data_IF_661336849015
#
_entry.id   IF_661336849015
#
_cell.length_a   1.000
_cell.length_b   1.000
_cell.length_c   1.000
_cell.angle_alpha   90.00
_cell.angle_beta   90.00
_cell.angle_gamma   90.00
#
_symmetry.space_group_name_H-M   'P 1'
#
loop_
_entity.id
_entity.type
_entity.pdbx_description
1 polymer ?
#
# COMPACT_ATOMS: atom_id res chain seq x y z
N UNK A 1 8.70 -2.84 19.76
CA UNK A 1 8.53 -1.49 20.17
C UNK A 1 7.48 -0.82 19.04
N UNK A 2 6.92 -1.25 18.03
CA UNK A 2 6.30 -0.73 16.44
C UNK A 2 4.79 -0.50 17.10
N UNK A 3 3.99 -1.42 18.34
CA UNK A 3 2.80 -1.19 18.23
C UNK A 3 1.91 0.08 18.68
N UNK A 4 2.82 0.52 19.50
CA UNK A 4 2.40 1.76 20.52
C UNK A 4 2.14 3.03 19.76
N UNK A 5 2.66 3.01 18.48
CA UNK A 5 2.61 4.31 17.62
C UNK A 5 0.91 4.30 17.04
N UNK A 6 0.40 3.28 16.41
CA UNK A 6 -0.80 3.13 16.06
C UNK A 6 -1.85 4.16 17.38
N UNK A 7 -1.26 3.80 18.15
CA UNK A 7 -2.91 4.11 19.81
C UNK A 7 -3.05 5.53 19.54
N UNK A 8 -2.24 6.64 18.66
CA UNK A 8 -2.37 7.89 19.08
C UNK A 8 -3.07 8.42 18.09
N UNK A 9 -3.64 8.11 16.83
CA UNK A 9 -4.35 8.29 15.72
C UNK A 9 -5.65 7.57 15.66
N UNK A 10 -5.66 6.58 16.70
CA UNK A 10 -7.04 5.70 16.66
C UNK A 10 -8.36 6.38 17.01
N UNK A 11 -8.39 7.70 17.12
CA UNK A 11 -10.08 8.49 17.96
C UNK A 11 -10.70 8.97 16.93
N UNK A 12 -10.79 8.92 15.44
CA UNK A 12 -11.70 9.09 14.95
C UNK A 12 -11.89 8.93 13.65
N UNK A 13 -11.89 7.47 13.12
CA UNK A 13 -12.73 7.06 12.01
C UNK A 13 -13.48 5.71 12.11
N UNK A 14 -14.27 5.54 12.03
CA UNK A 14 -15.12 4.46 12.18
C UNK A 14 -15.48 3.29 10.95
N UNK A 15 -13.81 3.63 10.23
CA UNK A 15 -13.70 3.09 8.96
C UNK A 15 -13.34 1.28 9.34
N UNK A 16 -12.66 0.82 10.89
CA UNK A 16 -11.99 -0.09 11.17
C UNK A 16 -13.28 -1.00 11.47
N UNK A 17 -14.07 -1.30 10.37
CA UNK A 17 -15.08 -2.50 11.00
C UNK A 17 -14.33 -3.79 9.69
N UNK A 18 -13.16 -4.13 11.11
CA UNK A 18 -12.05 -5.40 10.39
C UNK A 18 -13.40 -6.92 10.60
N UNK A 19 -13.70 -7.31 9.56
CA UNK A 19 -14.10 -8.71 9.50
C UNK A 19 -12.90 -9.90 9.65
N UNK A 20 -12.98 -10.31 10.92
CA UNK A 20 -11.88 -11.02 11.01
C UNK A 20 -12.14 -12.26 10.80
N UNK A 21 -12.13 -13.33 9.46
CA UNK A 21 -12.31 -14.16 8.93
C UNK A 21 -11.14 -14.11 7.54
N UNK A 22 -10.34 -15.21 7.33
CA UNK A 22 -10.40 -16.70 7.53
C UNK A 22 -9.26 -17.39 7.49
N UNK A 23 -8.87 -18.08 8.23
CA UNK A 23 -7.84 -19.06 7.96
C UNK A 23 -7.96 -20.11 7.10
N UNK A 24 -6.93 -19.78 5.79
CA UNK A 24 -5.98 -21.41 5.03
C UNK A 24 -4.71 -20.67 4.32
N UNK A 25 -4.08 -21.97 4.48
CA UNK A 25 -2.45 -22.04 3.70
C UNK A 25 -1.70 -21.32 4.20
N UNK A 26 -0.34 -21.76 4.10
CA UNK A 26 0.75 -21.06 4.72
C UNK A 26 1.11 -20.27 3.67
N UNK A 27 0.36 -18.62 3.04
CA UNK A 27 0.93 -18.15 2.26
C UNK A 27 1.46 -17.28 3.26
N UNK A 28 2.88 -16.79 3.03
CA UNK A 28 3.85 -15.47 3.51
C UNK A 28 2.35 -14.32 3.66
N UNK A 29 2.20 -13.74 4.57
CA UNK A 29 1.49 -12.45 4.84
C UNK A 29 1.98 -11.46 4.33
N UNK A 30 1.27 -10.86 3.42
CA UNK A 30 1.39 -9.43 2.81
C UNK A 30 1.91 -8.46 4.13
N UNK A 31 1.29 -8.57 5.51
CA UNK A 31 2.44 -7.73 6.53
C UNK A 31 3.38 -8.13 6.45
N UNK A 32 3.83 -9.74 6.73
CA UNK A 32 5.20 -10.00 6.97
C UNK A 32 5.92 -9.48 5.83
N UNK A 33 5.88 -9.62 4.74
CA UNK A 33 6.34 -8.93 3.37
C UNK A 33 6.67 -7.84 3.48
N UNK A 34 5.82 -6.74 3.62
CA UNK A 34 5.78 -5.52 4.08
C UNK A 34 7.09 -4.83 5.49
N UNK A 35 7.11 -5.67 6.07
CA UNK A 35 7.82 -5.67 7.18
C UNK A 35 8.97 -6.02 6.52
N UNK A 36 9.16 -7.18 6.60
CA UNK A 36 10.73 -7.39 6.16
C UNK A 36 11.07 -6.73 5.00
N UNK A 37 10.60 -5.80 3.49
CA UNK A 37 10.83 -5.52 2.56
C UNK A 37 11.00 -4.06 2.81
N UNK A 38 10.59 -3.54 3.78
CA UNK A 38 10.16 -2.35 4.43
C UNK A 38 11.15 -0.99 4.14
N UNK A 39 12.55 -1.10 3.76
CA UNK A 39 13.61 -0.49 3.90
C UNK A 39 13.74 -0.27 1.94
N UNK A 40 13.41 -1.60 0.96
CA UNK A 40 13.21 -1.81 -0.01
C UNK A 40 12.14 -0.55 -0.61
N UNK A 41 11.04 -1.02 -0.02
CA UNK A 41 9.49 0.01 -0.77
C UNK A 41 10.06 1.43 -0.70
N UNK A 42 10.74 1.98 0.82
CA UNK A 42 10.90 3.09 1.41
C UNK A 42 11.96 3.76 0.38
N UNK A 43 13.00 3.06 0.14
CA UNK A 43 13.82 3.61 -1.56
C UNK A 43 13.21 3.90 -2.90
N UNK A 44 12.49 2.76 -3.29
CA UNK A 44 12.19 2.22 -4.83
C UNK A 44 10.67 2.94 -4.69
N UNK A 45 9.81 2.98 -4.03
CA UNK A 45 8.66 3.75 -4.01
C UNK A 45 8.98 5.55 -4.44
N UNK A 46 9.09 5.69 -5.85
CA UNK A 46 8.80 6.75 -6.41
C UNK A 46 7.64 7.73 -5.94
N UNK A 47 6.67 7.38 -6.63
CA UNK A 47 5.65 7.73 -7.14
C UNK A 47 4.19 7.17 -6.00
N UNK A 48 4.28 8.30 -5.08
CA UNK A 48 3.27 7.58 -3.95
C UNK A 48 1.55 7.87 -3.99
N UNK A 49 1.11 9.13 -5.20
CA UNK A 49 0.01 9.73 -5.19
C UNK A 49 -0.83 8.66 -5.77
N UNK A 50 -0.24 7.41 -6.62
CA UNK A 50 -1.12 6.70 -7.44
C UNK A 50 -1.71 5.94 -6.19
N UNK A 51 -0.76 5.23 -5.30
CA UNK A 51 -1.36 4.55 -4.17
C UNK A 51 -2.39 5.22 -3.55
N UNK A 52 -1.75 6.07 -3.19
CA UNK A 52 -2.92 6.91 -1.69
C UNK A 52 -4.13 7.06 -2.79
N UNK A 53 -4.30 7.40 -4.31
CA UNK A 53 -5.92 7.86 -4.95
C UNK A 53 -6.20 6.28 -5.07
N UNK A 54 -5.88 4.96 -5.24
CA UNK A 54 -6.14 3.63 -4.95
C UNK A 54 -6.69 3.18 -3.69
N UNK A 55 -5.97 3.37 -2.61
CA UNK A 55 -6.09 2.90 -1.74
C UNK A 55 -7.52 3.69 -0.83
N UNK A 56 -7.27 5.29 -1.09
CA UNK A 56 -8.79 6.23 -0.93
C UNK A 56 -9.68 5.28 -1.59
N UNK A 57 -9.50 5.45 -2.63
CA UNK A 57 -10.59 4.62 -3.88
C UNK A 57 -11.06 3.28 -3.83
N UNK A 58 -10.40 2.71 -2.67
CA UNK A 58 -10.62 1.26 -2.32
C UNK A 58 -11.24 1.29 -0.62
N UNK A 59 -11.48 2.88 -0.28
CA UNK A 59 -11.61 2.75 1.04
C UNK A 59 -11.14 2.33 2.28
N UNK A 60 -9.65 2.06 2.14
CA UNK A 60 -8.55 1.66 3.24
C UNK A 60 -8.15 3.05 3.39
N UNK A 61 -8.14 4.19 2.93
CA UNK A 61 -7.53 5.27 3.44
C UNK A 61 -8.96 6.06 3.26
N UNK A 62 -9.01 7.00 4.20
CA UNK A 62 -9.64 8.21 4.12
C UNK A 62 -9.14 9.71 3.92
N UNK A 63 -9.70 10.93 3.55
CA UNK A 63 -9.29 11.86 2.58
C UNK A 63 -8.24 12.32 4.38
N UNK A 64 -8.60 12.31 5.33
CA UNK A 64 -7.54 12.79 6.62
C UNK A 64 -6.45 11.87 6.45
N UNK A 65 -6.42 10.41 5.94
CA UNK A 65 -5.23 9.61 6.29
C UNK A 65 -3.92 10.28 5.40
N UNK A 66 -4.80 10.88 3.93
CA UNK A 66 -4.08 11.18 2.92
C UNK A 66 -3.50 12.09 2.88
N UNK A 67 -4.04 13.00 3.58
CA UNK A 67 -3.63 14.57 3.87
C UNK A 67 -2.76 14.82 5.20
N UNK A 68 -2.48 13.52 6.00
CA UNK A 68 -1.72 13.01 6.80
C UNK A 68 -0.23 12.88 6.26
N UNK A 69 -0.31 11.54 5.23
CA UNK A 69 0.93 11.75 4.71
C UNK A 69 1.37 12.71 3.55
N UNK A 70 0.66 13.52 3.14
CA UNK A 70 0.99 14.99 2.30
C UNK A 70 1.61 15.62 2.88
N UNK A 71 0.98 15.51 4.04
CA UNK A 71 1.35 16.51 4.94
C UNK A 71 3.54 16.20 5.37
N UNK A 72 3.44 15.25 5.17
CA UNK A 72 4.82 14.78 5.99
C UNK A 72 5.68 14.77 4.75
N UNK A 73 7.24 15.68 4.99
CA UNK A 73 8.06 16.82 4.55
C UNK A 73 8.95 15.75 3.45
N UNK A 74 9.50 14.47 3.49
CA UNK A 74 10.28 13.67 3.06
C UNK A 74 9.53 12.24 2.31
N UNK A 75 9.91 12.72 0.72
CA UNK A 75 8.85 11.17 0.13
C UNK A 75 9.64 9.95 0.98
N UNK A 76 10.60 9.41 1.23
CA UNK A 76 10.88 8.63 2.13
C UNK A 76 10.28 8.46 3.41
N UNK A 77 10.05 9.68 4.42
CA UNK A 77 8.45 9.41 5.04
C UNK A 77 7.74 9.15 5.19
N UNK A 78 7.15 9.75 3.45
CA UNK A 78 5.57 9.31 3.53
C UNK A 78 5.31 7.91 2.66
N UNK A 79 6.60 7.67 2.07
CA UNK A 79 6.37 6.03 1.63
C UNK A 79 6.37 5.44 3.44
N UNK A 80 7.09 5.41 4.52
CA UNK A 80 7.06 4.93 5.87
C UNK A 80 5.58 5.32 6.38
N UNK A 81 5.18 6.30 6.20
CA UNK A 81 3.66 6.69 6.82
C UNK A 81 2.68 5.60 5.99
N UNK A 82 2.84 5.61 4.71
CA UNK A 82 1.66 4.59 3.86
C UNK A 82 1.94 3.10 4.22
N UNK A 83 3.08 2.99 4.41
CA UNK A 83 3.37 1.29 4.96
C UNK A 83 2.88 1.12 6.83
N UNK A 84 2.88 2.31 7.34
CA UNK A 84 2.39 2.41 8.65
C UNK A 84 0.69 2.15 8.48
N UNK A 85 0.36 2.70 7.57
CA UNK A 85 -1.09 2.76 7.28
C UNK A 85 -1.66 1.63 6.99
N UNK A 86 -1.16 1.23 6.02
CA UNK A 86 -1.94 -0.55 5.30
C UNK A 86 -1.83 -1.55 6.54
N UNK A 87 -0.77 -1.24 7.08
CA UNK A 87 -0.13 -2.23 8.28
C UNK A 87 -1.48 -2.02 9.31
N UNK A 88 -1.89 -0.70 9.77
CA UNK A 88 -2.30 -1.11 10.60
C UNK A 88 -3.71 -1.06 9.95
N UNK A 89 -4.73 -1.14 9.06
CA UNK A 89 -6.07 -1.05 8.61
C UNK A 89 -5.96 -2.95 8.38
N UNK A 90 -4.71 -3.23 8.28
CA UNK A 90 -4.75 -5.19 8.12
C UNK A 90 -4.46 -6.01 6.76
N UNK A 91 -4.78 -7.10 6.85
CA UNK A 91 -3.88 -7.78 5.58
C UNK A 91 -4.46 -7.56 4.44
N UNK A 92 -5.75 -7.55 4.33
CA UNK A 92 -6.55 -7.24 3.18
C UNK A 92 -5.61 -5.65 2.33
N UNK A 93 -5.68 -4.37 3.06
CA UNK A 93 -5.20 -3.09 2.59
C UNK A 93 -3.33 -3.60 2.16
N UNK A 94 -2.87 -4.23 3.04
CA UNK A 94 -1.53 -4.76 2.59
C UNK A 94 -1.44 -5.33 1.34
N UNK A 95 -2.09 -6.29 1.15
CA UNK A 95 -2.12 -7.27 -0.23
C UNK A 95 -3.18 -6.46 -1.79
N UNK A 96 -3.75 -5.42 -1.09
CA UNK A 96 -4.62 -4.58 -2.08
C UNK A 96 -3.12 -3.31 -2.26
N UNK A 97 -2.19 -2.98 -1.67
CA UNK A 97 -1.13 -2.34 -1.82
C UNK A 97 -0.31 -2.52 -2.63
N UNK A 98 0.12 -3.94 -2.12
CA UNK A 98 1.26 -4.89 -3.22
C UNK A 98 0.30 -4.95 -4.66
N UNK A 99 -0.75 -5.05 -4.82
CA UNK A 99 -1.92 -5.42 -6.20
C UNK A 99 -1.58 -3.87 -6.85
N UNK A 100 -1.76 -3.15 -6.12
CA UNK A 100 -1.36 -1.28 -7.01
C UNK A 100 -0.04 -1.37 -7.93
N UNK A 101 0.97 -2.07 -6.77
CA UNK A 101 2.65 -2.17 -7.27
C UNK A 101 2.53 -2.90 -8.54
N UNK A 102 1.51 -4.44 -8.46
CA UNK A 102 1.50 -5.08 -9.42
C UNK A 102 0.54 -4.85 -10.70
N UNK A 103 0.07 -3.79 -10.89
CA UNK A 103 -0.63 -3.39 -11.75
C UNK A 103 -0.53 -2.50 -12.34
N UNK A 104 0.21 -1.43 -11.83
CA UNK A 104 0.85 -0.07 -12.04
C UNK A 104 3.05 -0.10 -12.84
N UNK A 105 2.36 -1.50 -13.53
CA UNK A 105 4.04 -1.68 -13.79
C UNK A 105 5.08 -0.85 -14.02
N UNK A 106 4.83 0.18 -14.67
CA UNK A 106 4.83 1.42 -15.60
C UNK A 106 5.96 2.07 -14.55
N UNK A 107 5.13 2.73 -13.78
CA UNK A 107 5.09 3.36 -12.42
C UNK A 107 6.08 2.60 -11.56
N UNK A 108 6.45 1.19 -11.16
CA UNK A 108 7.41 0.63 -10.07
C UNK A 108 7.51 -0.38 -11.05
N UNK A 109 8.43 0.27 -11.72
CA UNK A 109 9.40 -0.69 -12.75
C UNK A 109 10.37 -1.46 -11.45
N UNK A 110 10.97 -0.65 -10.99
CA UNK A 110 12.15 -0.81 -9.95
C UNK A 110 11.83 -2.21 -8.89
N UNK A 111 10.36 -1.88 -8.69
CA UNK A 111 9.70 -2.88 -7.53
C UNK A 111 9.37 -4.33 -8.22
N UNK A 112 9.46 -4.58 -9.69
CA UNK A 112 8.88 -5.29 -10.22
C UNK A 112 9.51 -7.03 -10.32
N UNK A 113 11.14 -7.15 -9.82
CA UNK A 113 11.76 -7.63 -9.52
C UNK A 113 11.91 -8.20 -7.98
N UNK A 114 11.10 -7.08 -6.96
CA UNK A 114 11.12 -7.79 -5.94
C UNK A 114 9.80 -8.69 -5.66
N UNK A 115 8.76 -8.32 -6.44
CA UNK A 115 7.45 -9.17 -7.23
C UNK A 115 7.44 -10.38 -7.60
N UNK A 116 8.64 -10.33 -8.33
CA UNK A 116 9.12 -11.78 -8.91
C UNK A 116 9.64 -12.76 -7.78
N UNK A 117 10.70 -11.73 -6.73
CA UNK A 117 11.06 -12.34 -5.75
C UNK A 117 10.16 -13.22 -4.77
N UNK A 118 9.35 -12.68 -4.58
CA UNK A 118 8.10 -13.20 -3.30
C UNK A 118 7.06 -14.21 -4.23
N UNK A 119 7.90 -14.11 -5.19
CA UNK A 119 6.37 -14.95 -6.30
C UNK A 119 4.77 -14.58 -5.71
N UNK A 120 4.93 -13.13 -5.86
CA UNK A 120 3.70 -12.44 -5.86
C UNK A 120 2.43 -13.23 -6.78
N UNK A 121 1.02 -12.99 -6.08
CA UNK A 121 -0.01 -13.73 -7.34
C UNK A 121 -1.02 -13.09 -6.46
N UNK A 122 -1.94 -12.34 -7.31
CA UNK A 122 -3.02 -11.14 -6.40
C UNK A 122 -4.12 -12.41 -6.08
N UNK A 123 -5.05 -12.11 -4.81
CA UNK A 123 -5.84 -12.93 -4.51
C UNK A 123 -7.13 -12.62 -5.57
N UNK A 124 -7.88 -14.22 -5.40
CA UNK A 124 -9.62 -13.52 -5.81
C UNK A 124 -10.20 -12.16 -5.74
N UNK A 125 -9.61 -11.53 -4.49
CA UNK A 125 -10.50 -10.87 -3.58
C UNK A 125 -9.77 -9.25 -3.89
N UNK A 126 -8.57 -8.96 -4.32
CA UNK A 126 -7.99 -8.20 -4.74
C UNK A 126 -8.17 -7.84 -6.19
N UNK A 127 -7.80 -8.87 -6.91
CA UNK A 127 -8.22 -8.35 -8.62
C UNK A 127 -9.99 -8.12 -8.94
N UNK A 128 -10.60 -8.18 -8.20
CA UNK A 128 -11.96 -7.32 -8.08
C UNK A 128 -12.04 -5.97 -7.51
N UNK A 129 -11.24 -5.59 -7.20
CA UNK A 129 -10.94 -4.06 -6.90
C UNK A 129 -10.08 -3.72 -7.96
N UNK A 130 -10.71 -2.44 -8.58
CA UNK A 130 -10.40 -1.53 -9.55
C UNK A 130 -9.05 -0.74 -8.88
N UNK A 131 -7.95 -1.04 -9.56
CA UNK A 131 -6.97 0.35 -9.83
C UNK A 131 -6.48 1.13 -11.25
N UNK A 132 -7.03 2.14 -10.48
CA UNK A 132 -6.56 3.35 -11.99
C UNK A 132 -4.99 3.69 -11.64
N UNK A 133 -4.35 4.12 -12.47
CA UNK A 133 -2.94 4.20 -12.89
C UNK A 133 -3.12 5.47 -12.80
N UNK A 134 -2.86 6.43 -12.44
CA UNK A 134 -3.22 7.95 -12.54
C UNK A 134 -1.85 8.39 -12.28
N UNK A 135 -0.68 8.12 -12.33
CA UNK A 135 0.50 7.92 -12.88
C UNK A 135 1.04 9.18 -13.64
N UNK A 136 1.50 10.25 -13.27
CA UNK A 136 1.46 11.51 -14.58
C UNK A 136 2.71 11.06 -16.00
N UNK A 137 3.52 10.10 -15.53
CA UNK A 137 4.83 9.98 -16.45
C UNK A 137 4.25 9.20 -17.59
N UNK A 138 2.66 8.90 -18.14
CA UNK A 138 2.29 8.27 -19.37
C UNK A 138 2.03 9.70 -20.31
N UNK A 139 2.76 10.73 -20.05
CA UNK A 139 2.27 11.90 -20.65
C UNK A 139 4.13 12.08 -21.52
N UNK A 140 5.44 11.07 -20.79
CA UNK A 140 6.61 11.56 -21.46
C UNK A 140 7.31 10.81 -22.41
N UNK A 141 6.63 9.93 -22.94
CA UNK A 141 6.92 9.10 -24.32
C UNK A 141 6.29 9.14 -25.54
N UNK A 142 6.04 10.33 -26.23
CA UNK A 142 5.83 10.85 -27.05
C UNK A 142 5.94 11.61 -28.13
N UNK A 143 7.73 12.07 -27.98
CA UNK A 143 8.31 13.08 -28.44
C UNK A 143 9.24 12.81 -29.52
#
# INVERSE_FOLDING_TARGET
MAFLSCLLLSHRCDCCVINMVQMEEAKVSCLSLLTYHRELLVSRLRSIQCILDNLLAGGFLCEEDVEIVQRTVTKTDQVRKILELVQCKGEEACEYFIFIIYNVHDAYIDLQPWLKEINYQPSKEVTVMKVVNTDPSKYTFYC
#
